data_IF_153595428484
#
_entry.id   IF_153595428484
#
_cell.length_a   1.000
_cell.length_b   1.000
_cell.length_c   1.000
_cell.angle_alpha   90.00
_cell.angle_beta   90.00
_cell.angle_gamma   90.00
#
_symmetry.space_group_name_H-M   'P 1'
#
loop_
_entity.id
_entity.type
_entity.pdbx_description
1 polymer ?
#
# COMPACT_ATOMS: atom_id res chain seq x y z
N UNK A 1 -3.52 -14.67 0.67
CA UNK A 1 -4.38 -13.49 1.66
C UNK A 1 -4.11 -12.28 1.33
N UNK A 2 -4.71 -11.51 1.67
CA UNK A 2 -4.72 -9.97 0.64
C UNK A 2 -3.69 -8.91 1.98
N UNK A 3 -2.98 -7.94 1.35
CA UNK A 3 -2.56 -7.16 1.65
C UNK A 3 -2.82 -5.36 1.81
N UNK A 4 -2.66 -4.98 3.21
CA UNK A 4 -3.46 -3.41 2.86
C UNK A 4 -2.78 -2.29 2.96
N UNK A 5 -2.72 -1.40 2.44
CA UNK A 5 -1.48 -0.57 2.90
C UNK A 5 -2.05 0.27 4.16
N UNK A 6 -1.19 1.15 4.81
CA UNK A 6 -1.80 1.96 6.09
C UNK A 6 -3.03 3.16 5.86
N UNK A 7 -2.85 3.54 4.83
CA UNK A 7 -3.78 4.17 4.43
C UNK A 7 -5.50 3.36 4.13
N UNK A 8 -5.26 2.22 3.72
CA UNK A 8 -6.38 1.32 3.33
C UNK A 8 -7.01 1.91 2.20
N UNK A 9 -5.92 2.84 1.13
CA UNK A 9 -6.03 2.86 -0.41
C UNK A 9 -6.01 1.93 -1.28
N UNK A 10 -4.90 1.01 -1.19
CA UNK A 10 -4.11 -0.20 -1.82
C UNK A 10 -4.36 -1.28 -1.38
N UNK A 11 -5.30 -2.45 -1.27
CA UNK A 11 -5.20 -3.75 -1.07
C UNK A 11 -4.61 -4.55 -2.25
N UNK A 12 -3.66 -5.60 -2.29
CA UNK A 12 -2.80 -6.41 -3.30
C UNK A 12 -3.05 -7.70 -2.31
N UNK A 13 -2.58 -8.77 -3.77
CA UNK A 13 -2.55 -9.91 -3.47
C UNK A 13 -1.63 -10.66 -4.58
N UNK A 14 -1.84 -11.86 -4.90
CA UNK A 14 -0.85 -12.48 -5.52
C UNK A 14 -2.24 -13.23 -6.39
N UNK A 15 -2.70 -13.25 -7.35
CA UNK A 15 -3.50 -13.35 -8.27
C UNK A 15 -2.84 -14.33 -9.15
N UNK A 16 -4.14 -15.53 -9.27
CA UNK A 16 -3.84 -16.45 -10.39
C UNK A 16 -4.20 -15.69 -11.56
N UNK A 17 -3.26 -16.52 -12.63
CA UNK A 17 -3.86 -15.80 -13.86
C UNK A 17 -4.09 -16.96 -15.08
N UNK A 18 -5.76 -16.83 -15.85
CA UNK A 18 -6.28 -17.36 -16.05
C UNK A 18 -5.74 -17.47 -17.62
N UNK A 19 -5.99 -18.90 -18.81
CA UNK A 19 -4.89 -18.85 -20.10
C UNK A 19 -5.14 -17.73 -20.96
N UNK A 20 -6.52 -16.44 -20.46
CA UNK A 20 -7.05 -15.27 -21.35
C UNK A 20 -6.05 -14.38 -20.62
N UNK A 21 -5.37 -14.30 -19.90
CA UNK A 21 -4.77 -13.15 -19.11
C UNK A 21 -5.57 -12.25 -18.15
N UNK A 22 -6.40 -12.66 -17.70
CA UNK A 22 -7.87 -12.69 -16.88
C UNK A 22 -7.11 -12.85 -15.16
N UNK A 23 -6.91 -11.96 -14.14
CA UNK A 23 -6.57 -12.40 -12.84
C UNK A 23 -7.59 -12.67 -12.09
N UNK A 24 -7.40 -13.74 -11.18
CA UNK A 24 -8.15 -14.48 -10.27
C UNK A 24 -8.72 -13.58 -9.21
N UNK A 25 -10.16 -13.28 -8.74
CA UNK A 25 -10.54 -12.52 -7.85
C UNK A 25 -10.50 -12.88 -6.66
N UNK A 26 -10.90 -14.53 -6.38
CA UNK A 26 -10.98 -15.36 -5.40
C UNK A 26 -10.91 -16.88 -6.05
N UNK A 27 -10.84 -17.65 -4.72
CA UNK A 27 -10.69 -19.01 -5.00
C UNK A 27 -12.19 -19.79 -4.53
N UNK A 28 -12.29 -21.12 -4.72
CA UNK A 28 -13.27 -21.82 -4.29
C UNK A 28 -12.61 -22.98 -4.54
N UNK A 29 -13.64 -24.59 -4.01
CA UNK A 29 -13.05 -25.40 -3.82
C UNK A 29 -13.47 -26.44 -5.12
N UNK A 30 -13.71 -25.59 -6.27
CA UNK A 30 -13.76 -26.18 -7.50
C UNK A 30 -13.07 -25.71 -8.69
N UNK A 31 -12.11 -24.32 -8.21
CA UNK A 31 -11.38 -23.67 -9.06
C UNK A 31 -11.33 -22.39 -8.75
N UNK A 32 -11.21 -21.34 -9.75
CA UNK A 32 -10.31 -19.70 -9.21
C UNK A 32 -11.44 -19.04 -10.23
N UNK A 33 -11.98 -17.95 -9.60
CA UNK A 33 -12.90 -16.89 -10.02
C UNK A 33 -12.53 -16.10 -10.47
N UNK A 34 -12.44 -15.48 -11.81
CA UNK A 34 -11.90 -14.77 -12.64
C UNK A 34 -13.28 -13.97 -12.92
N UNK A 35 -13.85 -12.51 -13.10
CA UNK A 35 -14.34 -11.64 -13.68
C UNK A 35 -14.65 -11.72 -15.02
N UNK A 36 -16.06 -12.03 -15.65
CA UNK A 36 -16.46 -12.15 -16.81
C UNK A 36 -16.50 -10.93 -17.76
N UNK A 37 -16.52 -11.48 -18.94
CA UNK A 37 -16.03 -10.01 -20.00
C UNK A 37 -16.88 -8.78 -19.78
N UNK A 38 -18.01 -9.00 -19.24
CA UNK A 38 -18.66 -7.27 -19.21
C UNK A 38 -18.15 -6.94 -18.35
N UNK A 39 -16.54 -6.80 -17.41
CA UNK A 39 -15.70 -6.19 -16.20
C UNK A 39 -16.72 -5.99 -15.03
N UNK A 40 -17.94 -5.88 -14.86
CA UNK A 40 -18.77 -5.46 -13.57
C UNK A 40 -17.80 -6.46 -12.16
N UNK A 41 -17.61 -5.78 -11.63
CA UNK A 41 -17.44 -6.05 -10.06
C UNK A 41 -19.20 -6.40 -9.32
N UNK A 42 -19.31 -7.99 -9.56
CA UNK A 42 -20.60 -7.71 -8.25
C UNK A 42 -20.29 -8.43 -7.28
N UNK A 43 -20.38 -7.55 -5.70
CA UNK A 43 -20.19 -8.25 -4.31
C UNK A 43 -20.90 -8.90 -3.67
N UNK A 44 -22.07 -9.54 -4.75
CA UNK A 44 -22.73 -10.69 -4.19
C UNK A 44 -22.86 -11.82 -5.01
N UNK A 45 -23.16 -12.97 -3.88
CA UNK A 45 -22.95 -14.44 -4.00
C UNK A 45 -23.63 -15.17 -5.14
N UNK A 46 -23.74 -14.25 -6.01
CA UNK A 46 -25.15 -15.13 -6.72
C UNK A 46 -24.04 -14.39 -8.35
N UNK A 47 -23.10 -14.73 -8.51
CA UNK A 47 -22.15 -14.09 -9.64
C UNK A 47 -22.24 -14.33 -10.94
N UNK A 48 -23.68 -14.09 -11.56
CA UNK A 48 -23.74 -13.99 -12.90
C UNK A 48 -22.48 -14.01 -13.82
N UNK A 49 -21.23 -12.84 -12.99
CA UNK A 49 -20.02 -12.02 -13.87
C UNK A 49 -18.89 -12.35 -13.46
N UNK A 50 -19.11 -13.31 -12.91
CA UNK A 50 -17.77 -14.30 -12.76
C UNK A 50 -17.61 -15.71 -13.61
N UNK A 51 -16.72 -16.55 -13.54
CA UNK A 51 -16.24 -17.33 -14.60
C UNK A 51 -15.45 -18.45 -13.65
N UNK A 52 -15.58 -19.54 -13.47
CA UNK A 52 -14.76 -20.43 -12.84
C UNK A 52 -13.85 -21.23 -13.68
N UNK A 53 -12.70 -20.74 -13.69
CA UNK A 53 -11.55 -21.61 -14.17
C UNK A 53 -11.00 -22.50 -13.18
N UNK A 54 -10.85 -23.69 -13.60
CA UNK A 54 -10.19 -25.10 -13.05
C UNK A 54 -8.46 -24.65 -12.77
N UNK A 55 -8.24 -25.14 -11.33
CA UNK A 55 -7.09 -24.83 -11.00
C UNK A 55 -5.88 -25.40 -11.92
N UNK A 56 -6.07 -26.51 -12.56
CA UNK A 56 -5.26 -27.20 -13.23
C UNK A 56 -5.15 -26.07 -14.67
N UNK A 57 -5.86 -25.11 -14.68
CA UNK A 57 -6.17 -24.46 -16.33
C UNK A 57 -5.03 -22.91 -15.90
N UNK A 58 -4.77 -22.81 -14.63
CA UNK A 58 -4.08 -21.43 -14.25
C UNK A 58 -2.57 -21.56 -15.02
N UNK A 59 -2.33 -20.60 -15.53
CA UNK A 59 -1.01 -20.38 -15.93
C UNK A 59 0.45 -19.69 -15.53
N UNK A 60 0.03 -19.53 -14.18
CA UNK A 60 0.77 -18.64 -13.26
C UNK A 60 0.34 -17.50 -12.68
N UNK A 61 1.16 -16.65 -11.95
CA UNK A 61 0.99 -15.69 -10.76
C UNK A 61 1.04 -14.36 -11.20
N UNK A 62 0.47 -13.17 -10.36
CA UNK A 62 1.39 -11.85 -10.32
C UNK A 62 0.43 -11.40 -9.25
N UNK A 63 0.94 -10.27 -9.03
CA UNK A 63 1.17 -9.47 -8.10
C UNK A 63 -0.34 -8.54 -8.74
N UNK A 64 -1.18 -8.07 -8.04
CA UNK A 64 -2.62 -6.92 -8.44
C UNK A 64 -2.66 -6.20 -7.17
N UNK A 65 -3.26 -5.28 -7.19
CA UNK A 65 -3.78 -4.52 -6.69
C UNK A 65 -4.93 -3.62 -7.21
N UNK A 66 -6.04 -2.68 -6.12
CA UNK A 66 -7.27 -2.51 -6.25
C UNK A 66 -7.25 -1.03 -7.12
N UNK A 67 -5.58 -0.36 -7.32
CA UNK A 67 -5.63 0.82 -7.83
C UNK A 67 -5.56 0.27 -8.97
N UNK A 68 -5.53 -0.91 -9.87
CA UNK A 68 -5.29 -1.36 -10.98
C UNK A 68 -3.91 -1.84 -11.59
N UNK A 69 -2.57 -1.00 -10.14
CA UNK A 69 -1.35 -2.04 -10.52
C UNK A 69 -1.17 -3.81 -10.88
N UNK A 70 -0.82 -4.50 -11.73
CA UNK A 70 -0.30 -5.38 -11.69
C UNK A 70 1.35 -5.39 -11.54
N UNK A 71 1.94 -6.43 -10.93
CA UNK A 71 2.93 -6.63 -11.30
C UNK A 71 3.80 -7.62 -12.31
N UNK A 72 4.80 -8.54 -12.56
CA UNK A 72 5.58 -9.01 -13.40
C UNK A 72 4.72 -10.09 -13.42
N UNK A 73 4.96 -11.48 -14.80
CA UNK A 73 4.12 -12.68 -14.25
C UNK A 73 5.07 -13.39 -14.04
N UNK A 74 4.29 -14.67 -12.76
CA UNK A 74 5.22 -16.02 -12.49
C UNK A 74 4.35 -16.76 -13.21
N UNK A 75 5.29 -17.28 -14.21
CA UNK A 75 4.83 -19.15 -15.35
C UNK A 75 4.98 -19.83 -14.31
N UNK A 76 3.47 -20.60 -13.91
CA UNK A 76 3.49 -22.03 -13.85
C UNK A 76 4.02 -23.22 -14.76
N UNK A 77 4.86 -23.43 -14.15
CA UNK A 77 5.32 -25.03 -14.66
C UNK A 77 4.89 -26.48 -14.95
N UNK A 78 4.60 -27.03 -15.06
CA UNK A 78 4.36 -28.74 -15.57
C UNK A 78 5.00 -29.41 -14.86
N UNK A 79 6.36 -29.27 -14.36
CA UNK A 79 7.23 -30.18 -13.79
C UNK A 79 7.67 -29.47 -12.53
N UNK A 80 8.37 -30.03 -11.87
CA UNK A 80 9.50 -29.69 -10.76
C UNK A 80 10.81 -29.23 -11.23
N UNK A 81 11.50 -29.83 -12.46
CA UNK A 81 12.41 -29.56 -13.22
C UNK A 81 12.43 -28.63 -13.86
N UNK A 82 11.18 -28.13 -14.30
CA UNK A 82 11.41 -26.89 -15.17
C UNK A 82 10.83 -25.44 -14.16
N UNK A 83 10.91 -25.69 -12.89
CA UNK A 83 10.84 -24.27 -12.00
C UNK A 83 12.61 -23.45 -12.35
N UNK A 84 12.03 -22.40 -12.27
CA UNK A 84 13.74 -21.51 -12.40
C UNK A 84 13.05 -19.70 -11.86
N UNK A 85 13.11 -19.82 -10.49
CA UNK A 85 12.89 -18.55 -9.79
C UNK A 85 13.70 -17.45 -10.26
N UNK A 86 14.94 -17.49 -10.71
CA UNK A 86 15.49 -16.32 -11.74
C UNK A 86 14.52 -16.09 -13.08
N UNK A 87 14.52 -16.96 -13.51
CA UNK A 87 13.42 -16.47 -14.64
C UNK A 87 11.70 -16.60 -14.52
N UNK A 88 11.42 -16.44 -13.10
CA UNK A 88 9.94 -16.16 -12.72
C UNK A 88 9.13 -17.48 -13.15
N UNK A 89 9.93 -18.49 -12.50
CA UNK A 89 9.47 -19.96 -12.80
C UNK A 89 9.09 -20.78 -11.88
N UNK A 90 7.67 -20.93 -11.91
CA UNK A 90 7.73 -22.14 -10.38
C UNK A 90 6.75 -22.98 -10.74
N UNK A 91 7.04 -24.27 -9.62
CA UNK A 91 5.75 -25.70 -9.70
C UNK A 91 5.14 -25.63 -8.82
N UNK A 92 3.77 -25.77 -8.85
CA UNK A 92 2.87 -26.31 -7.83
C UNK A 92 2.20 -27.57 -8.18
N UNK A 93 2.42 -28.33 -7.25
CA UNK A 93 1.48 -29.73 -7.37
C UNK A 93 -0.24 -29.31 -7.75
N UNK A 94 -0.28 -30.20 -8.38
CA UNK A 94 -1.76 -30.48 -9.04
C UNK A 94 -2.90 -30.75 -8.58
N UNK A 95 -2.64 -31.44 -6.87
CA UNK A 95 -3.32 -31.62 -6.01
C UNK A 95 -3.42 -30.61 -4.64
N UNK A 96 -2.51 -29.34 -5.40
CA UNK A 96 -2.52 -27.89 -4.21
C UNK A 96 -3.38 -26.82 -4.98
N UNK A 97 -4.43 -26.24 -4.54
CA UNK A 97 -5.11 -25.10 -5.41
C UNK A 97 -4.11 -23.91 -6.17
N UNK A 98 -4.50 -23.70 -6.82
CA UNK A 98 -3.59 -22.52 -7.79
C UNK A 98 -3.42 -21.53 -7.14
N UNK A 99 -2.68 -21.38 -5.97
CA UNK A 99 -2.20 -20.84 -5.41
C UNK A 99 -0.78 -20.89 -5.55
N UNK A 100 -0.02 -19.60 -5.49
CA UNK A 100 1.36 -19.72 -5.40
C UNK A 100 1.92 -20.37 -4.12
N UNK A 101 3.33 -20.67 -4.65
CA UNK A 101 4.45 -20.99 -3.38
C UNK A 101 4.40 -19.72 -2.62
N UNK A 102 4.92 -20.17 -1.16
CA UNK A 102 5.10 -19.26 -0.29
C UNK A 102 5.96 -18.22 -0.80
N UNK A 103 7.01 -18.84 -1.15
CA UNK A 103 8.33 -17.98 -2.46
C UNK A 103 7.73 -17.05 -2.96
N UNK A 104 6.97 -17.43 -4.19
CA UNK A 104 6.41 -16.42 -4.70
C UNK A 104 5.32 -15.47 -4.47
N UNK A 105 4.49 -15.97 -3.46
CA UNK A 105 3.96 -14.55 -3.28
C UNK A 105 4.62 -13.55 -2.31
N UNK A 106 5.86 -14.19 -1.30
CA UNK A 106 6.57 -12.98 -0.89
C UNK A 106 7.08 -12.35 -1.84
N UNK A 107 7.61 -13.13 -2.84
CA UNK A 107 8.27 -12.23 -4.10
C UNK A 107 7.15 -11.24 -4.61
N UNK A 108 6.05 -11.55 -4.73
CA UNK A 108 5.02 -10.56 -5.34
C UNK A 108 4.69 -9.87 -4.04
N UNK A 109 4.65 -9.83 -3.17
CA UNK A 109 4.94 -8.80 -1.84
C UNK A 109 5.49 -7.66 -1.82
N UNK A 110 6.96 -8.32 -2.26
CA UNK A 110 8.12 -6.77 -2.09
C UNK A 110 7.49 -6.50 -3.14
N UNK A 111 7.28 -7.04 -4.58
CA UNK A 111 6.86 -5.76 -6.01
C UNK A 111 5.66 -5.01 -5.48
N UNK A 112 4.60 -5.31 -4.80
CA UNK A 112 3.78 -4.36 -4.17
C UNK A 112 4.52 -3.48 -2.80
N UNK A 113 4.77 -3.88 -2.02
CA UNK A 113 5.08 -3.03 -1.07
C UNK A 113 6.20 -1.84 -1.85
N UNK A 114 7.31 -2.50 -3.10
CA UNK A 114 7.59 -1.11 -3.89
C UNK A 114 6.71 -0.08 -4.75
N UNK A 115 5.68 -0.59 -5.27
CA UNK A 115 4.37 -0.01 -5.69
C UNK A 115 4.09 0.77 -4.92
N UNK A 116 3.73 0.36 -3.34
CA UNK A 116 2.64 1.21 -2.62
C UNK A 116 3.79 2.30 -1.99
N UNK A 117 5.08 1.91 -1.85
CA UNK A 117 6.47 2.82 -1.51
C UNK A 117 5.99 4.36 -1.23
N UNK A 118 6.15 5.17 -2.09
CA UNK A 118 6.09 6.34 -2.41
C UNK A 118 4.44 6.62 -2.18
N UNK A 119 3.55 6.28 -2.14
CA UNK A 119 2.12 6.70 -1.06
C UNK A 119 2.57 6.80 0.46
N UNK A 120 2.86 5.36 0.99
CA UNK A 120 3.69 5.73 2.57
C UNK A 120 4.07 6.52 2.59
N UNK A 121 5.16 6.69 1.88
CA UNK A 121 6.45 7.97 2.23
C UNK A 121 5.47 9.15 2.50
N UNK A 122 4.91 9.36 1.92
CA UNK A 122 4.21 10.66 1.84
C UNK A 122 2.89 10.73 3.19
N UNK A 123 2.56 9.48 3.73
CA UNK A 123 1.78 9.61 4.79
C UNK A 123 2.86 10.05 6.08
N UNK A 124 3.97 9.45 6.17
CA UNK A 124 5.21 10.11 6.27
C UNK A 124 5.28 11.38 6.75
N UNK A 125 5.29 12.18 5.65
CA UNK A 125 5.80 13.30 5.39
C UNK A 125 4.17 14.29 5.84
N UNK A 126 3.59 13.75 5.56
CA UNK A 126 2.02 14.22 6.40
C UNK A 126 1.72 14.37 7.78
N UNK A 127 2.35 13.09 8.26
CA UNK A 127 2.45 13.39 9.94
C UNK A 127 3.23 13.96 10.58
N UNK A 128 4.42 14.09 9.62
CA UNK A 128 5.49 14.86 10.33
C UNK A 128 4.81 16.66 10.01
N UNK A 129 4.16 16.67 8.86
CA UNK A 129 3.68 18.25 8.75
C UNK A 129 2.35 18.54 9.99
N UNK A 130 1.70 17.61 10.38
CA UNK A 130 0.71 17.96 11.07
C UNK A 130 1.24 18.29 12.64
N UNK A 131 2.30 17.23 12.85
CA UNK A 131 3.29 17.17 14.24
C UNK A 131 3.57 18.67 13.92
N UNK A 132 4.36 19.51 13.32
CA UNK A 132 5.08 20.48 13.08
C UNK A 132 3.88 21.75 13.70
N UNK A 133 2.98 21.46 12.45
CA UNK A 133 1.78 22.80 12.63
C UNK A 133 1.28 22.79 14.26
N UNK A 134 0.95 21.65 15.15
CA UNK A 134 0.76 21.56 16.05
C UNK A 134 1.71 22.24 17.06
N UNK A 135 3.29 21.51 17.06
CA UNK A 135 4.02 22.67 17.74
C UNK A 135 4.52 23.92 17.47
N UNK A 136 3.64 24.08 16.34
CA UNK A 136 3.74 25.75 16.10
C UNK A 136 2.96 26.62 17.02
N UNK A 137 1.56 25.87 16.94
CA UNK A 137 0.15 26.69 17.19
C UNK A 137 0.88 26.54 19.39
N UNK A 138 1.22 25.47 19.75
CA UNK A 138 1.78 25.58 21.19
C UNK A 138 2.90 26.64 21.07
N UNK A 139 3.99 26.39 20.47
CA UNK A 139 4.93 27.39 20.77
C UNK A 139 4.65 29.19 20.88
N UNK A 140 3.27 29.30 20.01
CA UNK A 140 2.54 30.55 19.34
C UNK A 140 1.58 30.73 20.57
N UNK A 141 0.99 30.00 22.00
CA UNK A 141 0.33 30.26 23.11
C UNK A 141 1.33 30.24 24.17
N UNK A 142 2.61 29.48 23.98
CA UNK A 142 3.76 29.84 25.14
C UNK A 142 3.89 31.22 25.14
N UNK A 143 4.42 31.42 24.08
CA UNK A 143 4.96 33.05 23.38
C UNK A 143 4.14 34.00 24.07
N UNK A 144 2.41 33.80 23.47
CA UNK A 144 1.16 34.65 24.76
C UNK A 144 1.47 34.66 25.98
N UNK A 145 1.48 33.61 26.42
CA UNK A 145 1.59 33.64 28.27
C UNK A 145 2.87 34.27 28.84
N UNK A 146 4.11 33.98 27.86
CA UNK A 146 5.44 34.19 28.69
C UNK A 146 5.32 36.42 28.35
N UNK A 147 4.73 36.40 26.85
CA UNK A 147 4.47 37.67 27.31
C UNK A 147 3.31 38.76 28.26
N UNK A 148 2.38 37.52 28.44
CA UNK A 148 1.26 38.34 29.65
C UNK A 148 1.90 38.16 30.63
N UNK A 149 2.66 37.31 31.20
CA UNK A 149 3.61 36.67 32.22
C UNK A 149 4.52 38.23 32.86
N UNK A 150 4.95 39.38 31.44
CA UNK A 150 6.03 39.87 31.56
C UNK A 150 7.34 39.51 30.63
N UNK A 151 7.43 38.11 30.20
CA UNK A 151 9.05 38.36 29.66
C UNK A 151 8.79 39.66 28.45
N UNK A 152 10.40 39.55 28.21
CA UNK A 152 10.82 40.60 27.27
C UNK A 152 11.09 39.86 25.46
N UNK A 153 11.04 40.61 24.90
CA UNK A 153 11.39 39.53 23.46
C UNK A 153 12.35 39.12 23.30
N UNK A 154 13.49 39.89 24.48
CA UNK A 154 15.02 39.11 24.43
C UNK A 154 14.67 38.38 25.04
N UNK A 155 13.98 37.77 25.98
CA UNK A 155 13.74 36.64 26.54
C UNK A 155 13.84 35.45 25.90
N UNK A 156 12.47 35.79 25.37
CA UNK A 156 11.79 34.54 24.46
C UNK A 156 12.59 34.42 23.22
N UNK A 157 13.20 35.58 22.49
CA UNK A 157 13.84 35.26 21.55
C UNK A 157 15.36 34.21 21.79
N UNK A 158 15.83 34.26 23.19
CA UNK A 158 16.83 33.68 23.60
C UNK A 158 16.44 32.30 23.85
N UNK A 159 14.90 32.06 24.36
CA UNK A 159 14.34 30.96 24.49
C UNK A 159 14.35 30.14 23.11
N UNK A 160 14.04 30.83 22.39
CA UNK A 160 13.63 30.25 21.04
C UNK A 160 14.78 30.23 19.80
N UNK A 161 15.90 30.46 20.29
CA UNK A 161 16.98 30.41 19.87
C UNK A 161 17.37 31.37 18.40
N UNK A 162 16.38 32.88 19.16
CA UNK A 162 16.40 33.67 17.51
C UNK A 162 16.98 35.12 18.05
N UNK A 163 16.64 36.38 17.21
CA UNK A 163 17.50 37.55 18.05
C UNK A 163 15.98 37.87 18.31
N UNK A 164 16.30 39.05 19.47
CA UNK A 164 15.08 39.81 19.87
C UNK A 164 14.16 40.65 18.41
N UNK A 165 14.65 41.05 17.83
CA UNK A 165 13.96 41.46 17.04
C UNK A 165 13.09 40.80 16.10
N UNK A 166 13.71 39.54 15.52
CA UNK A 166 12.61 38.24 14.40
C UNK A 166 11.74 37.69 15.77
N UNK A 167 12.07 37.60 17.29
CA UNK A 167 11.07 37.38 18.11
C UNK A 167 9.65 38.44 17.76
N UNK A 168 10.03 39.91 17.92
CA UNK A 168 9.16 40.48 17.92
C UNK A 168 8.19 40.93 16.79
N UNK A 169 9.05 40.93 15.74
CA UNK A 169 8.94 40.70 14.36
C UNK A 169 7.32 39.52 14.05
N UNK A 170 7.82 38.05 14.43
CA UNK A 170 7.02 37.02 14.32
C UNK A 170 6.12 37.12 15.40
N UNK A 171 5.78 37.74 16.48
CA UNK A 171 4.35 37.46 17.54
C UNK A 171 4.35 38.68 17.84
N UNK A 172 4.58 40.08 17.92
CA UNK A 172 3.97 41.31 17.96
C UNK A 172 2.61 41.90 17.55
N UNK A 173 2.70 41.12 16.54
CA UNK A 173 1.23 41.56 15.45
C UNK A 173 0.46 40.19 15.76
N UNK A 174 0.26 39.20 16.52
CA UNK A 174 -0.81 38.04 16.81
C UNK A 174 -0.97 38.51 18.38
N UNK A 175 -0.92 39.44 18.72
CA UNK A 175 -1.24 39.36 19.84
C UNK A 175 -2.65 40.58 20.28
#
# INVERSE_FOLDING_TARGET
MGWVSNDNEHEGWAAPVAPDGRLSASSTAEGMLVKGVTGRYVPDVTMPDYELIPDKEIIGWRGACVCGWQGEMWERVTTPTAADFSRRRDYVAPDEFANASAEVEDAIQDEWNAHIAPSEAILGVEAAAREYSHAGHRLDKTVAAAKAAGASWADIGRAVGISRQSAHERWAEKQ
#
